data_IF_790237050111
#
_entry.id   IF_790237050111
#
_cell.length_a   1.000
_cell.length_b   1.000
_cell.length_c   1.000
_cell.angle_alpha   90.00
_cell.angle_beta   90.00
_cell.angle_gamma   90.00
#
_symmetry.space_group_name_H-M   'P 1'
#
loop_
_entity.id
_entity.type
_entity.pdbx_description
1 polymer ?
#
# COMPACT_ATOMS: atom_id res chain seq x y z
N UNK A 1 1.64 -16.45 -1.18
CA UNK A 1 1.69 -17.01 -0.35
C UNK A 1 3.91 -16.07 -0.21
N UNK A 2 4.07 -16.23 -1.78
CA UNK A 2 5.68 -15.56 -1.68
C UNK A 2 5.32 -13.90 -1.19
N UNK A 3 4.30 -13.22 -1.11
CA UNK A 3 4.33 -12.01 -1.18
C UNK A 3 4.33 -11.70 0.50
N UNK A 4 4.23 -12.65 1.18
CA UNK A 4 3.89 -12.66 2.46
C UNK A 4 5.87 -13.24 3.40
N UNK A 5 6.32 -13.79 2.64
CA UNK A 5 7.22 -14.19 2.93
C UNK A 5 8.27 -12.65 3.60
N UNK A 6 8.54 -11.32 2.90
CA UNK A 6 9.38 -10.35 3.10
C UNK A 6 8.94 -10.22 4.39
N UNK A 7 7.66 -10.15 4.78
CA UNK A 7 7.05 -9.26 5.79
C UNK A 7 7.53 -10.55 7.46
N UNK A 8 7.54 -11.35 7.26
CA UNK A 8 8.34 -12.39 8.52
C UNK A 8 9.31 -12.21 8.43
N UNK A 9 10.31 -12.54 7.14
CA UNK A 9 12.24 -12.49 7.44
C UNK A 9 12.16 -10.71 8.07
N UNK A 10 11.72 -9.86 7.66
CA UNK A 10 11.86 -8.61 8.54
C UNK A 10 11.64 -8.48 10.00
N UNK A 11 10.50 -9.59 10.03
CA UNK A 11 10.16 -9.65 11.69
C UNK A 11 11.60 -10.32 12.36
N UNK A 12 12.35 -10.80 11.67
CA UNK A 12 13.13 -12.02 12.53
C UNK A 12 14.37 -11.08 12.44
N UNK A 13 14.86 -9.96 11.77
CA UNK A 13 16.43 -9.61 11.63
C UNK A 13 15.96 -7.73 11.84
N UNK A 14 14.80 -7.70 12.84
CA UNK A 14 14.22 -6.45 13.07
C UNK A 14 15.06 -5.40 13.51
N UNK A 15 16.25 -5.72 14.19
CA UNK A 15 17.12 -5.48 15.14
C UNK A 15 18.39 -4.16 14.35
N UNK A 16 18.55 -4.36 13.60
CA UNK A 16 19.77 -3.61 12.75
C UNK A 16 19.94 -3.12 11.53
N UNK A 17 18.65 -3.07 10.59
CA UNK A 17 18.41 -2.11 9.74
C UNK A 17 17.62 -0.64 9.94
N UNK A 18 17.84 0.47 9.86
CA UNK A 18 16.68 1.58 9.56
C UNK A 18 15.47 1.17 8.65
N UNK A 19 14.77 1.42 9.14
CA UNK A 19 13.50 1.44 7.69
C UNK A 19 13.78 2.13 6.77
N UNK A 20 13.74 2.73 6.46
CA UNK A 20 14.20 4.22 5.10
C UNK A 20 15.10 3.61 4.88
N UNK A 21 15.97 2.68 4.98
CA UNK A 21 17.04 1.52 4.12
C UNK A 21 16.40 0.72 3.42
N UNK A 22 15.15 -0.03 3.73
CA UNK A 22 14.76 -0.78 3.11
C UNK A 22 13.61 -0.39 2.07
N UNK A 23 13.08 0.91 2.37
CA UNK A 23 12.26 1.45 1.62
C UNK A 23 13.24 1.95 0.26
N UNK A 24 14.32 2.45 0.43
CA UNK A 24 15.06 3.06 -0.64
C UNK A 24 15.62 1.59 -1.46
N UNK A 25 16.30 0.82 -1.04
CA UNK A 25 16.39 -0.79 -1.76
C UNK A 25 15.36 -0.89 -2.39
N UNK A 26 14.19 -0.91 -2.05
CA UNK A 26 13.14 -1.53 -2.57
C UNK A 26 12.79 -0.65 -3.90
N UNK A 27 12.76 0.54 -3.73
CA UNK A 27 12.25 1.66 -5.11
C UNK A 27 13.31 1.20 -5.75
N UNK A 28 14.90 1.24 -5.67
CA UNK A 28 15.89 1.13 -6.61
C UNK A 28 15.84 0.23 -7.14
N UNK A 29 15.63 -0.96 -6.73
CA UNK A 29 15.13 -2.53 -7.44
C UNK A 29 14.06 -2.66 -8.58
N UNK A 30 13.09 -1.36 -7.80
CA UNK A 30 11.89 -1.74 -8.60
C UNK A 30 12.40 -1.03 -10.16
N UNK A 31 13.06 0.64 -9.56
CA UNK A 31 13.44 1.47 -10.97
C UNK A 31 14.20 0.29 -11.82
N UNK A 32 15.38 -0.03 -11.31
CA UNK A 32 16.58 -0.85 -12.14
C UNK A 32 15.52 -1.97 -13.01
N UNK A 33 14.53 -2.55 -12.67
CA UNK A 33 13.43 -3.84 -13.65
C UNK A 33 12.75 -2.94 -14.44
N UNK A 34 11.81 -2.14 -13.71
CA UNK A 34 11.17 -1.54 -14.54
C UNK A 34 11.12 -0.51 -15.52
N UNK A 35 12.65 0.48 -15.66
CA UNK A 35 12.68 1.48 -16.05
C UNK A 35 13.58 0.51 -18.31
N UNK A 36 14.53 -0.48 -17.80
CA UNK A 36 14.45 -1.46 -18.60
C UNK A 36 13.60 -2.10 -19.28
N UNK A 37 12.05 -2.25 -18.90
CA UNK A 37 11.40 -3.36 -19.30
C UNK A 37 10.24 -2.01 -19.73
N UNK A 38 10.20 -1.34 -19.50
CA UNK A 38 9.77 -0.24 -19.99
C UNK A 38 10.02 0.72 -21.71
N UNK A 39 11.65 1.19 -21.77
CA UNK A 39 12.07 1.06 -22.78
C UNK A 39 11.63 -0.10 -23.85
N UNK A 40 11.86 -1.86 -23.41
CA UNK A 40 11.63 -3.00 -24.32
C UNK A 40 9.91 -3.11 -24.45
N UNK A 41 9.03 -2.28 -23.75
CA UNK A 41 7.62 -2.90 -24.16
C UNK A 41 7.18 -1.64 -24.54
N UNK A 42 7.48 -0.39 -24.24
CA UNK A 42 6.54 0.68 -24.57
C UNK A 42 7.35 1.49 -25.47
N UNK A 43 6.76 2.61 -26.19
CA UNK A 43 7.37 3.09 -27.64
C UNK A 43 7.57 4.67 -26.76
N UNK A 44 8.85 5.19 -26.56
CA UNK A 44 9.08 6.77 -25.48
C UNK A 44 8.05 7.84 -26.23
N UNK A 45 8.22 7.33 -27.61
CA UNK A 45 7.51 8.38 -28.31
C UNK A 45 5.52 8.61 -28.37
N UNK A 46 5.58 7.49 -27.71
CA UNK A 46 3.76 7.13 -27.83
C UNK A 46 3.51 7.93 -26.13
N UNK A 47 4.24 8.36 -25.52
CA UNK A 47 4.17 9.35 -24.38
C UNK A 47 4.02 10.74 -24.32
N UNK A 48 2.58 11.20 -24.59
CA UNK A 48 2.29 12.25 -24.35
C UNK A 48 2.70 13.29 -23.17
N UNK A 49 3.73 13.69 -23.02
CA UNK A 49 4.36 15.04 -22.24
C UNK A 49 3.29 15.92 -21.87
N UNK A 50 2.11 15.79 -21.21
CA UNK A 50 1.31 16.84 -20.57
C UNK A 50 1.26 17.38 -19.27
N UNK A 51 1.24 18.56 -19.07
CA UNK A 51 1.34 18.98 -17.82
C UNK A 51 0.42 18.08 -16.86
N UNK A 52 -0.57 17.52 -17.53
CA UNK A 52 -1.53 16.66 -17.00
C UNK A 52 -1.16 15.38 -16.37
N UNK A 53 -0.43 14.78 -17.24
CA UNK A 53 0.32 13.69 -17.01
C UNK A 53 1.19 13.82 -16.00
N UNK A 54 2.75 14.98 -16.28
CA UNK A 54 3.66 15.00 -15.63
C UNK A 54 3.13 15.37 -13.81
N UNK A 55 1.95 16.09 -13.95
CA UNK A 55 1.15 16.57 -12.55
C UNK A 55 0.76 15.19 -11.52
N UNK A 56 0.03 13.93 -12.70
CA UNK A 56 -0.53 12.75 -12.06
C UNK A 56 0.41 11.98 -11.58
N UNK A 57 1.99 11.92 -12.28
CA UNK A 57 3.33 10.98 -12.40
C UNK A 57 3.88 11.79 -11.11
N UNK A 58 3.93 13.42 -11.05
CA UNK A 58 4.34 13.89 -9.75
C UNK A 58 3.71 13.89 -8.46
N UNK A 59 2.15 13.77 -8.38
CA UNK A 59 1.19 12.95 -7.25
C UNK A 59 1.35 12.02 -6.87
N UNK A 60 1.86 10.90 -7.76
CA UNK A 60 1.61 9.34 -7.05
C UNK A 60 3.36 9.42 -6.73
N UNK A 61 4.38 10.19 -7.00
CA UNK A 61 5.81 9.85 -7.18
C UNK A 61 5.89 10.55 -5.28
N UNK A 62 5.74 11.60 -5.20
CA UNK A 62 5.79 12.44 -3.97
C UNK A 62 4.88 12.22 -3.08
N UNK A 63 3.40 12.86 -3.09
CA UNK A 63 2.47 11.95 -1.78
C UNK A 63 2.18 10.51 -1.59
N UNK A 64 1.69 10.37 -2.92
CA UNK A 64 1.48 8.53 -3.30
C UNK A 64 2.48 7.64 -2.67
N UNK A 65 3.70 7.86 -2.67
CA UNK A 65 4.43 7.03 -2.26
C UNK A 65 6.20 7.50 -1.70
N UNK A 66 6.42 8.42 -1.38
CA UNK A 66 7.50 8.85 -0.63
C UNK A 66 7.11 9.51 0.50
N UNK A 67 6.25 10.43 0.66
CA UNK A 67 5.11 10.84 1.90
C UNK A 67 4.94 9.58 2.66
N UNK A 68 3.97 8.75 2.07
CA UNK A 68 3.02 8.28 2.49
C UNK A 68 4.23 6.94 3.16
N UNK A 69 5.24 6.61 2.62
CA UNK A 69 6.47 5.50 3.17
C UNK A 69 7.08 5.94 4.42
N UNK A 70 7.56 7.67 4.43
CA UNK A 70 7.60 8.06 5.20
C UNK A 70 7.11 8.22 6.67
N UNK A 71 5.99 8.82 6.38
CA UNK A 71 4.69 8.46 7.27
C UNK A 71 4.83 6.86 8.02
N UNK A 72 4.31 5.98 7.18
CA UNK A 72 4.25 4.41 7.74
C UNK A 72 5.20 4.31 8.46
N UNK A 73 6.66 4.58 8.02
CA UNK A 73 7.92 4.19 8.94
C UNK A 73 8.37 4.53 10.61
N UNK A 74 8.17 5.92 10.18
CA UNK A 74 7.78 7.05 11.55
C UNK A 74 6.37 6.26 12.08
N UNK A 75 5.40 5.96 11.92
CA UNK A 75 4.37 5.18 12.54
C UNK A 75 4.80 3.87 13.08
N UNK A 76 5.69 3.00 12.64
CA UNK A 76 6.47 1.83 12.76
C UNK A 76 6.87 1.66 14.29
N UNK A 77 7.54 3.24 14.15
CA UNK A 77 8.68 3.21 15.76
C UNK A 77 7.52 4.05 16.74
N UNK A 78 6.42 4.09 16.88
CA UNK A 78 5.92 4.49 17.83
C UNK A 78 4.31 4.03 17.95
N UNK A 79 3.97 3.00 16.95
CA UNK A 79 2.60 2.18 16.99
C UNK A 79 2.92 0.83 17.50
N UNK A 80 2.03 -0.02 18.06
CA UNK A 80 2.05 -1.65 18.06
C UNK A 80 1.59 -1.81 17.02
N UNK A 81 1.79 -2.75 16.73
CA UNK A 81 1.73 -4.04 15.31
C UNK A 81 0.26 -3.55 14.72
N UNK A 82 -0.62 -4.16 15.78
CA UNK A 82 -2.21 -4.42 15.79
C UNK A 82 -2.42 -2.67 15.78
N UNK A 83 -1.91 -1.89 15.97
CA UNK A 83 -2.82 -0.56 15.53
C UNK A 83 -2.06 -0.17 14.19
N UNK A 84 -1.13 -0.28 13.58
CA UNK A 84 -0.58 -0.19 12.37
C UNK A 84 -1.72 -1.23 11.34
N UNK A 85 -1.28 -2.56 11.98
CA UNK A 85 -2.61 -3.34 11.47
C UNK A 85 -4.17 -2.49 10.76
N UNK A 86 -4.35 -1.76 12.01
CA UNK A 86 -5.97 -1.27 12.23
C UNK A 86 -6.29 -0.29 10.78
N UNK A 87 -5.05 0.92 11.33
CA UNK A 87 -4.68 1.73 10.32
C UNK A 87 -4.61 1.58 8.54
N UNK A 88 -3.86 0.22 8.51
CA UNK A 88 -3.93 -0.14 6.96
C UNK A 88 -5.21 -0.57 6.26
N UNK A 89 -6.18 -0.21 6.97
CA UNK A 89 -7.55 -0.85 6.25
C UNK A 89 -8.48 0.39 6.46
N UNK A 90 -8.21 1.95 6.79
CA UNK A 90 -8.76 2.86 6.19
C UNK A 90 -8.53 3.70 5.08
N UNK A 91 -7.44 3.43 4.49
CA UNK A 91 -7.15 3.17 2.54
C UNK A 91 -8.36 2.77 2.03
N UNK A 92 -8.86 1.69 1.73
CA UNK A 92 -10.24 1.54 1.30
C UNK A 92 -11.01 2.17 1.21
N UNK A 93 -11.70 2.81 2.51
CA UNK A 93 -12.68 3.54 3.16
C UNK A 93 -12.32 4.69 2.32
N UNK A 94 -11.78 5.19 2.60
CA UNK A 94 -10.96 6.75 2.12
C UNK A 94 -11.16 6.65 0.68
N UNK A 95 -10.37 5.64 -0.12
CA UNK A 95 -10.85 5.83 -1.44
C UNK A 95 -12.20 5.35 -2.16
N UNK A 96 -12.91 4.89 -1.73
CA UNK A 96 -14.37 4.64 -1.55
C UNK A 96 -14.85 6.39 -1.69
N UNK A 97 -15.01 6.89 -0.63
CA UNK A 97 -15.48 7.95 -0.47
C UNK A 97 -14.41 8.98 -1.11
N UNK A 98 -13.90 9.23 -1.57
CA UNK A 98 -12.95 10.26 -2.80
C UNK A 98 -13.32 10.12 -3.72
N UNK A 99 -13.47 8.71 -4.35
CA UNK A 99 -13.52 8.25 -5.53
C UNK A 99 -15.44 8.58 -5.73
N UNK A 100 -16.39 8.56 -4.82
CA UNK A 100 -17.42 8.77 -5.30
C UNK A 100 -17.75 10.34 -4.88
N UNK A 101 -16.90 10.92 -3.91
CA UNK A 101 -17.41 12.75 -4.49
C UNK A 101 -16.37 13.26 -5.08
N UNK A 102 -15.38 13.21 -5.66
CA UNK A 102 -14.37 14.06 -6.66
C UNK A 102 -14.16 13.43 -7.72
N UNK A 103 -14.67 12.09 -8.25
CA UNK A 103 -14.68 11.79 -9.58
C UNK A 103 -16.55 11.45 -10.28
N UNK A 104 -17.61 12.05 -9.16
CA UNK A 104 -18.69 12.23 -9.85
C UNK A 104 -18.97 10.81 -10.24
N UNK A 105 -18.87 9.91 -9.78
CA UNK A 105 -19.40 8.76 -10.24
C UNK A 105 -20.84 8.08 -9.67
N UNK A 106 -21.34 7.94 -10.57
CA UNK A 106 -23.05 7.54 -10.51
C UNK A 106 -23.08 6.25 -9.70
N UNK A 107 -24.11 6.38 -8.82
CA UNK A 107 -24.01 4.60 -7.88
C UNK A 107 -24.72 3.86 -8.55
N UNK A 108 -24.06 3.45 -9.95
CA UNK A 108 -24.58 2.64 -10.28
C UNK A 108 -25.08 1.10 -9.17
N UNK A 109 -25.62 0.17 -9.63
CA UNK A 109 -25.95 -0.93 -8.63
C UNK A 109 -25.15 -2.15 -8.59
N UNK A 110 -24.09 -2.04 -9.84
CA UNK A 110 -22.82 -2.96 -9.68
C UNK A 110 -21.77 -2.33 -8.98
N UNK A 111 -21.80 -1.09 -8.92
CA UNK A 111 -20.60 -0.26 -8.05
C UNK A 111 -20.74 -0.28 -6.51
N UNK A 112 -21.92 -0.22 -6.37
CA UNK A 112 -22.72 -0.82 -5.04
C UNK A 112 -21.88 -2.05 -4.83
N UNK A 113 -22.05 -3.03 -5.34
CA UNK A 113 -22.15 -4.60 -5.37
C UNK A 113 -20.29 -5.11 -4.85
N UNK A 114 -19.26 -4.02 -5.83
CA UNK A 114 -18.03 -4.21 -5.88
C UNK A 114 -17.95 -3.49 -4.93
N UNK A 115 -18.06 -1.92 -4.24
CA UNK A 115 -18.26 -1.67 -2.96
C UNK A 115 -18.16 -2.38 -1.66
N UNK A 116 -19.45 -2.96 -1.62
CA UNK A 116 -19.72 -3.76 -0.34
C UNK A 116 -18.92 -4.89 -0.14
N UNK A 117 -18.32 -5.25 -1.60
CA UNK A 117 -17.64 -6.51 -1.57
C UNK A 117 -16.10 -6.16 -1.04
N UNK A 118 -15.77 -5.03 -1.44
CA UNK A 118 -14.11 -4.63 -0.77
C UNK A 118 -14.95 -4.47 0.34
N UNK A 119 -15.32 -3.53 1.25
CA UNK A 119 -15.27 -3.45 2.74
C UNK A 119 -15.82 -4.84 3.97
N UNK A 120 -16.39 -5.67 2.72
CA UNK A 120 -16.53 -6.82 3.32
C UNK A 120 -15.55 -7.69 3.81
N UNK A 121 -14.77 -7.99 2.38
CA UNK A 121 -13.40 -8.53 2.13
C UNK A 121 -12.59 -7.58 3.36
N UNK A 122 -12.14 -6.35 3.40
CA UNK A 122 -11.50 -5.60 4.18
C UNK A 122 -12.06 -6.05 5.72
N UNK A 123 -13.22 -5.93 6.25
CA UNK A 123 -13.77 -6.68 7.39
C UNK A 123 -13.10 -7.44 7.75
N UNK A 124 -13.53 -8.77 7.06
CA UNK A 124 -13.43 -10.24 6.91
C UNK A 124 -12.10 -10.57 7.58
N UNK A 125 -10.81 -10.30 7.00
CA UNK A 125 -9.38 -9.86 7.33
C UNK A 125 -8.92 -9.57 8.55
N UNK A 126 -9.73 -7.86 8.56
CA UNK A 126 -10.11 -7.76 10.40
C UNK A 126 -10.10 -8.46 11.26
N UNK A 127 -11.47 -8.73 11.38
CA UNK A 127 -12.31 -9.94 12.25
C UNK A 127 -11.37 -11.50 12.50
N UNK A 128 -10.13 -11.59 11.54
CA UNK A 128 -9.44 -12.79 11.57
C UNK A 128 -7.97 -12.58 12.02
N UNK A 129 -7.78 -11.28 12.40
CA UNK A 129 -6.12 -10.76 12.92
C UNK A 129 -6.45 -10.02 14.41
N UNK A 130 -8.12 -9.96 14.70
CA UNK A 130 -8.10 -9.27 15.77
C UNK A 130 -8.34 -10.66 16.95
N UNK A 131 -8.33 -12.14 16.66
CA UNK A 131 -7.99 -13.20 17.70
C UNK A 131 -7.11 -13.16 18.46
N UNK A 132 -6.91 -13.19 19.68
CA UNK A 132 -5.61 -13.05 20.29
C UNK A 132 -4.98 -14.58 20.27
N UNK A 133 -4.02 -15.14 19.59
CA UNK A 133 -2.79 -15.98 19.61
C UNK A 133 -3.66 -16.46 21.29
N UNK A 134 -3.66 -17.32 21.35
CA UNK A 134 -4.04 -17.91 22.81
C UNK A 134 -2.66 -18.08 23.15
N UNK A 135 -2.24 -17.27 24.25
CA UNK A 135 -0.85 -17.49 25.00
C UNK A 135 -0.55 -19.17 25.42
N UNK A 136 -0.14 -20.07 24.68
CA UNK A 136 0.31 -21.53 25.36
C UNK A 136 0.98 -21.30 26.39
N UNK A 137 0.48 -20.80 27.50
CA UNK A 137 1.44 -20.78 28.73
C UNK A 137 1.78 -22.56 29.38
N UNK A 138 2.87 -23.04 28.74
CA UNK A 138 3.58 -23.94 29.06
C UNK A 138 4.11 -23.74 30.06
N UNK A 139 3.69 -24.51 31.20
CA UNK A 139 4.14 -24.68 32.66
C UNK A 139 5.83 -25.42 32.54
#
# INVERSE_FOLDING_TARGET
MVAAWPNVLFKKHQKEIPHFHLNVVSQTIAVSVLLPVSFLIEDPLSVEWGLRNTAALLYLAIPGTAVVWTVYFWLYKHLKVTQISTIALIPPIIAVIIGWQLLGEQFTPRMLVGAVLILTGVLFVNYRQSRPAVVETTL
#
